data_IF_923540208444
#
_entry.id   IF_923540208444
#
_cell.length_a   1.000
_cell.length_b   1.000
_cell.length_c   1.000
_cell.angle_alpha   90.00
_cell.angle_beta   90.00
_cell.angle_gamma   90.00
#
_symmetry.space_group_name_H-M   'P 1'
#
loop_
_entity.id
_entity.type
_entity.pdbx_description
1 polymer ?
#
# COMPACT_ATOMS: atom_id res chain seq x y z
N UNK A 1 2.06 7.48 -32.02
CA UNK A 1 3.02 6.78 -31.11
C UNK A 1 1.74 7.74 -30.00
N UNK A 2 1.09 7.13 -29.41
CA UNK A 2 0.35 7.59 -28.39
C UNK A 2 0.71 7.54 -26.99
N UNK A 3 1.24 8.33 -26.49
CA UNK A 3 1.61 8.55 -25.04
C UNK A 3 0.19 8.07 -23.86
N UNK A 4 0.33 6.90 -23.73
CA UNK A 4 -0.73 6.66 -22.65
C UNK A 4 -0.50 7.22 -21.14
N UNK A 5 -0.74 8.63 -21.13
CA UNK A 5 -0.80 8.67 -19.76
C UNK A 5 -2.27 8.44 -18.78
N UNK A 6 -1.83 7.44 -17.90
CA UNK A 6 -2.27 7.29 -16.88
C UNK A 6 -2.21 7.55 -15.37
N UNK A 7 -3.44 7.65 -14.83
CA UNK A 7 -3.10 7.89 -13.08
C UNK A 7 -3.00 6.41 -12.95
N UNK A 8 -2.22 5.87 -11.81
CA UNK A 8 -2.80 4.89 -10.95
C UNK A 8 -4.10 4.66 -10.47
N UNK A 9 -5.29 3.63 -10.63
CA UNK A 9 -6.06 2.97 -9.88
C UNK A 9 -5.90 2.63 -8.27
N UNK A 10 -4.48 2.20 -8.08
CA UNK A 10 -4.46 2.09 -6.83
C UNK A 10 -2.68 2.26 -6.11
N UNK A 11 -2.74 2.83 -5.03
CA UNK A 11 -1.41 3.63 -4.78
C UNK A 11 -1.39 2.87 -3.11
N UNK A 12 -0.18 2.27 -2.76
CA UNK A 12 -0.50 1.72 -1.49
C UNK A 12 1.19 2.38 -0.84
N UNK A 13 0.97 2.98 0.18
CA UNK A 13 1.86 3.78 1.21
C UNK A 13 2.27 3.13 2.41
N UNK A 14 3.37 2.84 2.48
CA UNK A 14 4.10 2.55 4.16
C UNK A 14 5.10 3.35 4.50
N UNK A 15 5.14 3.30 5.99
CA UNK A 15 6.80 3.67 6.74
C UNK A 15 7.30 2.73 7.81
N UNK A 16 8.47 2.49 7.43
CA UNK A 16 9.12 1.42 7.88
C UNK A 16 10.38 1.32 7.85
N UNK A 17 11.25 0.86 9.35
CA UNK A 17 12.31 0.78 8.90
C UNK A 17 13.00 -0.16 8.03
N UNK A 18 12.04 -1.31 7.91
CA UNK A 18 12.72 -2.24 6.97
C UNK A 18 11.42 -2.22 5.52
N UNK A 19 12.30 -1.54 4.59
CA UNK A 19 11.68 -1.33 3.37
C UNK A 19 11.94 -3.15 3.21
N UNK A 20 10.41 -3.26 2.67
CA UNK A 20 9.84 -4.83 1.67
C UNK A 20 8.80 -4.72 0.60
N UNK A 21 9.67 -5.34 -0.52
CA UNK A 21 8.99 -5.02 -1.90
C UNK A 21 7.89 -6.29 -1.75
N UNK A 22 6.98 -5.74 -2.31
CA UNK A 22 5.51 -6.45 -2.49
C UNK A 22 5.52 -7.34 -3.66
N UNK A 23 6.53 -7.25 -4.76
CA UNK A 23 6.14 -7.62 -6.09
C UNK A 23 6.33 -9.28 -6.02
N UNK A 24 6.74 -9.77 -4.74
CA UNK A 24 6.47 -11.42 -5.48
C UNK A 24 5.10 -11.74 -4.92
N UNK A 25 4.43 -10.79 -4.43
CA UNK A 25 2.82 -11.29 -4.46
C UNK A 25 2.23 -11.77 -6.23
N UNK A 26 3.14 -11.15 -6.74
CA UNK A 26 2.75 -11.96 -8.02
C UNK A 26 3.30 -12.29 -8.88
N UNK A 27 4.51 -13.37 -8.49
CA UNK A 27 5.37 -14.17 -9.15
C UNK A 27 4.84 -15.36 -9.78
N UNK A 28 3.37 -15.41 -9.20
CA UNK A 28 2.66 -16.45 -9.87
C UNK A 28 1.51 -15.37 -11.05
N UNK A 29 1.88 -15.45 -12.20
CA UNK A 29 0.72 -14.73 -13.55
C UNK A 29 -0.67 -14.80 -12.80
N UNK A 30 -1.21 -13.41 -12.23
CA UNK A 30 -2.83 -13.47 -12.47
C UNK A 30 -3.05 -13.59 -13.23
N UNK A 31 -4.77 -14.50 -13.31
CA UNK A 31 -5.71 -14.43 -14.11
C UNK A 31 -6.59 -13.36 -13.62
N UNK A 32 -7.16 -12.76 -15.14
CA UNK A 32 -8.08 -11.73 -15.21
C UNK A 32 -9.35 -12.01 -14.57
N UNK A 33 -10.22 -11.25 -13.80
CA UNK A 33 -11.54 -11.27 -13.46
C UNK A 33 -12.70 -10.87 -14.39
N UNK A 34 -14.01 -10.84 -14.58
CA UNK A 34 -14.63 -10.36 -15.73
C UNK A 34 -14.78 -8.30 -15.82
N UNK A 35 -13.60 -8.19 -14.55
CA UNK A 35 -13.83 -6.87 -14.63
C UNK A 35 -12.10 -6.17 -14.97
N UNK A 36 -11.79 -7.14 -15.47
CA UNK A 36 -9.55 -6.74 -16.12
C UNK A 36 -9.11 -7.68 -14.85
N UNK A 37 -7.76 -6.82 -14.66
CA UNK A 37 -6.79 -7.25 -13.41
C UNK A 37 -6.53 -6.95 -12.13
N UNK A 38 -7.35 -5.43 -12.00
CA UNK A 38 -7.23 -4.84 -11.22
C UNK A 38 -7.65 -5.45 -9.17
N UNK A 39 -8.82 -5.48 -9.55
CA UNK A 39 -9.40 -6.65 -8.42
C UNK A 39 -8.50 -7.50 -7.68
N UNK A 40 -8.25 -8.50 -9.23
CA UNK A 40 -7.78 -9.66 -8.46
C UNK A 40 -6.34 -9.34 -8.39
N UNK A 41 -5.56 -8.06 -8.57
CA UNK A 41 -4.21 -7.58 -8.20
C UNK A 41 -4.21 -6.79 -6.92
N UNK A 42 -5.67 -6.39 -6.22
CA UNK A 42 -5.48 -5.51 -5.16
C UNK A 42 -6.09 -6.78 -4.13
N UNK A 43 -6.68 -7.91 -4.42
CA UNK A 43 -7.08 -9.08 -3.22
C UNK A 43 -5.56 -9.64 -2.92
N UNK A 44 -4.78 -9.83 -3.97
CA UNK A 44 -3.64 -10.80 -3.77
C UNK A 44 -2.62 -9.51 -3.19
N UNK A 45 -2.36 -8.29 -3.54
CA UNK A 45 -1.79 -7.59 -2.46
C UNK A 45 -1.72 -7.81 -0.86
N UNK A 46 -2.83 -7.51 -0.52
CA UNK A 46 -4.33 -7.63 0.45
C UNK A 46 -3.49 -8.97 1.28
N UNK A 47 -3.78 -10.32 0.48
CA UNK A 47 -3.50 -11.64 1.25
C UNK A 47 -1.82 -11.79 1.05
N UNK A 48 -0.69 -11.25 0.36
CA UNK A 48 0.26 -11.35 0.20
C UNK A 48 1.01 -10.64 1.50
N UNK A 49 0.28 -9.15 1.95
CA UNK A 49 1.22 -8.34 2.63
C UNK A 49 0.33 -9.09 3.84
N UNK A 50 -0.57 -9.62 3.93
CA UNK A 50 -1.19 -9.93 5.42
C UNK A 50 -0.33 -11.90 5.74
N UNK A 51 0.17 -12.02 5.03
CA UNK A 51 0.71 -13.50 5.06
C UNK A 51 2.45 -12.76 5.44
N UNK A 52 2.69 -11.53 4.90
CA UNK A 52 3.95 -11.22 5.04
C UNK A 52 4.65 -10.77 6.43
N UNK A 53 3.05 -9.58 7.40
CA UNK A 53 3.21 -9.16 8.29
C UNK A 53 3.29 -10.92 9.33
N UNK A 54 2.53 -11.62 8.91
CA UNK A 54 2.45 -13.10 9.86
C UNK A 54 3.27 -13.68 9.46
N UNK A 55 4.28 -13.77 8.71
CA UNK A 55 5.57 -14.70 8.88
C UNK A 55 6.83 -14.02 9.08
N UNK A 56 7.16 -13.05 9.08
CA UNK A 56 7.93 -11.58 9.58
C UNK A 56 7.85 -11.33 11.06
N UNK A 57 6.33 -11.42 11.52
CA UNK A 57 6.56 -10.57 13.04
C UNK A 57 6.71 -8.42 12.36
N UNK A 58 7.02 -8.41 11.40
CA UNK A 58 7.55 -7.17 11.45
C UNK A 58 6.41 -6.16 10.96
N UNK A 59 6.25 -5.17 11.30
CA UNK A 59 4.68 -4.43 10.83
C UNK A 59 5.11 -2.93 10.82
N UNK A 60 4.71 -2.07 9.64
CA UNK A 60 4.81 -0.58 9.45
C UNK A 60 4.76 -0.03 10.49
N UNK A 61 5.33 1.00 11.02
CA UNK A 61 5.06 2.44 11.79
C UNK A 61 4.31 2.65 11.17
N UNK A 62 3.18 3.10 10.02
CA UNK A 62 2.19 3.31 9.42
C UNK A 62 2.14 2.99 7.82
N UNK A 63 0.63 2.80 7.78
CA UNK A 63 0.51 2.05 6.19
C UNK A 63 -0.98 2.51 5.95
N UNK A 64 -1.16 2.42 4.55
CA UNK A 64 -2.52 3.33 3.89
C UNK A 64 -2.62 3.24 2.42
N UNK A 65 -3.80 3.19 1.96
CA UNK A 65 -3.67 3.42 0.64
C UNK A 65 -5.22 4.25 -0.07
N UNK A 66 -4.97 4.12 -1.51
CA UNK A 66 -6.32 4.98 -2.36
C UNK A 66 -6.49 4.37 -3.05
N UNK A 67 -7.64 4.48 -3.74
CA UNK A 67 -8.61 3.50 -4.63
C UNK A 67 -9.07 4.18 -5.27
N UNK A 68 -9.07 4.52 -6.62
CA UNK A 68 -9.80 5.04 -7.63
C UNK A 68 -11.47 4.39 -7.86
N UNK A 69 -12.45 5.43 -7.49
CA UNK A 69 -13.16 4.61 -7.61
C UNK A 69 -14.15 3.68 -8.34
N UNK A 70 -13.94 4.48 -10.12
CA UNK A 70 -13.78 4.30 -11.28
C UNK A 70 -13.44 2.86 -11.58
N UNK A 71 -12.38 2.25 -10.44
CA UNK A 71 -11.82 1.14 -10.58
C UNK A 71 -12.27 0.06 -9.95
N UNK A 72 -13.11 -0.46 -9.89
CA UNK A 72 -14.62 -1.11 -8.89
C UNK A 72 -14.02 -2.26 -8.03
N UNK A 73 -13.01 -2.25 -7.59
CA UNK A 73 -12.52 -3.36 -6.82
C UNK A 73 -12.58 -3.06 -5.24
N UNK A 74 -12.93 -4.09 -4.80
CA UNK A 74 -13.02 -3.64 -3.28
C UNK A 74 -12.20 -3.13 -2.05
N UNK A 75 -12.39 -2.57 -0.99
CA UNK A 75 -11.37 -2.31 -0.21
C UNK A 75 -10.39 -3.23 0.57
N UNK A 76 -9.32 -3.00 0.38
CA UNK A 76 -8.55 -4.40 0.85
C UNK A 76 -8.48 -4.18 2.42
N UNK A 77 -8.64 -5.20 3.12
CA UNK A 77 -8.53 -5.32 4.53
C UNK A 77 -7.39 -4.89 5.60
N UNK A 78 -6.53 -5.36 4.83
CA UNK A 78 -5.30 -5.37 5.13
C UNK A 78 -3.95 -4.39 4.65
N UNK A 79 -4.27 -4.01 4.00
CA UNK A 79 -3.15 -2.60 3.33
C UNK A 79 -3.70 -0.89 3.90
N UNK A 80 -4.09 -1.28 5.54
CA UNK A 80 -3.91 -0.25 6.02
C UNK A 80 -4.89 0.75 5.81
N UNK A 81 -5.05 2.32 5.76
CA UNK A 81 -5.73 3.07 6.26
C UNK A 81 -6.56 3.77 4.78
N UNK A 82 -7.56 3.31 4.35
CA UNK A 82 -8.35 4.13 3.17
C UNK A 82 -7.98 5.54 3.33
N UNK A 83 -7.44 6.31 2.24
CA UNK A 83 -8.05 7.51 1.48
C UNK A 83 -9.00 8.12 0.70
N UNK A 84 -9.15 9.44 0.87
CA UNK A 84 -10.44 9.36 -0.48
C UNK A 84 -9.38 9.58 -1.74
N UNK A 85 -8.21 10.04 -1.85
CA UNK A 85 -7.34 9.92 -2.92
C UNK A 85 -5.87 10.28 -2.83
N UNK A 86 -5.09 10.08 -3.84
CA UNK A 86 -3.72 10.30 -3.69
C UNK A 86 -3.13 11.70 -3.05
N UNK A 87 -3.62 12.88 -2.76
CA UNK A 87 -3.10 13.62 -2.12
C UNK A 87 -3.06 13.70 -0.78
N UNK A 88 -4.59 12.97 0.00
CA UNK A 88 -4.94 12.98 1.31
C UNK A 88 -4.02 11.62 1.79
N UNK A 89 -3.43 10.63 0.82
CA UNK A 89 -2.56 9.74 1.12
C UNK A 89 -0.84 10.29 1.38
N UNK A 90 -0.70 10.74 0.00
CA UNK A 90 0.74 11.94 0.71
C UNK A 90 0.66 12.10 1.82
N UNK A 91 -0.17 13.17 2.20
CA UNK A 91 -0.06 14.20 3.15
C UNK A 91 0.03 13.08 4.56
N UNK A 92 -0.66 12.13 4.78
CA UNK A 92 -1.22 11.01 5.73
C UNK A 92 0.61 10.76 5.89
N UNK A 93 1.11 9.95 4.77
CA UNK A 93 2.64 9.80 4.71
C UNK A 93 3.43 10.25 5.06
N UNK A 94 3.41 11.56 4.88
CA UNK A 94 3.96 12.17 5.09
C UNK A 94 4.37 12.89 6.67
N UNK A 95 2.93 12.97 7.10
CA UNK A 95 2.83 13.49 8.40
C UNK A 95 2.97 12.07 9.35
N UNK A 96 2.52 11.06 8.90
CA UNK A 96 3.32 9.28 10.07
C UNK A 96 4.75 9.21 10.01
N UNK A 97 5.28 9.81 8.53
CA UNK A 97 6.93 9.84 8.15
C UNK A 97 7.81 10.80 9.47
N UNK A 98 7.10 12.32 9.35
CA UNK A 98 7.93 13.25 10.55
C UNK A 98 7.71 12.67 11.91
N UNK A 99 6.57 12.21 12.51
CA UNK A 99 6.18 11.86 13.38
C UNK A 99 7.31 10.53 13.80
N UNK A 100 7.30 9.71 12.56
CA UNK A 100 8.02 8.39 13.20
C UNK A 100 9.57 8.75 13.81
N UNK A 101 10.10 9.72 12.97
CA UNK A 101 11.74 9.87 13.05
C UNK A 101 12.03 10.76 14.38
N UNK A 102 10.56 11.96 14.44
CA UNK A 102 10.16 12.50 15.74
C UNK A 102 10.50 11.97 17.30
N UNK A 103 9.55 10.74 16.75
CA UNK A 103 9.98 9.72 18.11
C UNK A 103 11.23 9.04 17.82
N UNK A 104 11.82 8.73 17.04
CA UNK A 104 13.32 8.15 17.27
C UNK A 104 14.13 9.25 17.54
N UNK A 105 14.53 10.55 17.29
CA UNK A 105 15.48 11.02 18.28
C UNK A 105 14.99 11.58 19.59
N UNK A 106 13.84 11.91 20.07
CA UNK A 106 13.28 11.57 21.69
C UNK A 106 14.19 10.12 22.42
N UNK A 107 14.04 8.85 21.19
CA UNK A 107 14.45 7.79 22.22
C UNK A 107 15.97 7.40 22.03
N UNK A 108 16.40 8.41 21.11
CA UNK A 108 17.94 8.05 21.15
C UNK A 108 18.50 9.20 22.10
N UNK A 109 17.65 10.09 22.56
CA UNK A 109 18.30 11.26 23.92
C UNK A 109 18.55 10.72 25.10
N UNK A 110 17.35 9.42 25.58
CA UNK A 110 17.67 8.76 26.38
C UNK A 110 18.82 8.06 26.83
#
# INVERSE_FOLDING_TARGET
MTAAHTWPDFVYTTVTDRPLSLVTAFEKALRPSSNGYLERAVAQLDRYNKGMVAFTGEHPHWHGHAISPAAGADEPANLGELHTGISDLVRATTDAAADTAAARDTAGAA
#
